data_IF_387074358492
#
_entry.id   IF_387074358492
#
_cell.length_a   1.000
_cell.length_b   1.000
_cell.length_c   1.000
_cell.angle_alpha   90.00
_cell.angle_beta   90.00
_cell.angle_gamma   90.00
#
_symmetry.space_group_name_H-M   'P 1'
#
loop_
_entity.id
_entity.type
_entity.pdbx_description
1 polymer ?
#
# COMPACT_ATOMS: atom_id res chain seq x y z
N UNK A 1 19.80 15.37 15.24
CA UNK A 1 18.50 15.56 15.12
C UNK A 1 18.11 14.95 13.67
N UNK A 2 17.39 14.15 14.40
CA UNK A 2 16.79 12.76 13.63
C UNK A 2 15.66 12.96 12.99
N UNK A 3 15.41 12.92 11.39
CA UNK A 3 13.82 13.44 10.76
C UNK A 3 13.52 11.71 10.86
N UNK A 4 11.86 11.84 10.59
CA UNK A 4 10.98 10.69 10.85
C UNK A 4 9.64 10.99 10.16
N UNK A 5 9.20 10.13 9.07
CA UNK A 5 7.62 10.17 8.35
C UNK A 5 6.94 9.39 9.07
N UNK A 6 5.40 9.96 9.27
CA UNK A 6 4.64 9.02 9.67
C UNK A 6 3.81 8.28 8.83
N UNK A 7 4.30 8.64 7.24
CA UNK A 7 3.54 7.94 6.02
C UNK A 7 4.41 8.14 4.91
N UNK A 8 3.95 7.65 3.27
CA UNK A 8 4.38 8.13 2.42
C UNK A 8 2.92 8.17 1.20
N UNK A 9 2.76 8.64 0.36
CA UNK A 9 2.35 8.50 -0.46
C UNK A 9 2.21 7.11 -1.40
N UNK A 10 0.92 6.17 -1.54
CA UNK A 10 1.02 5.02 -1.65
C UNK A 10 0.80 4.71 -3.59
N UNK A 11 0.35 5.78 -3.91
CA UNK A 11 -0.07 5.60 -5.34
C UNK A 11 0.94 5.02 -6.19
N UNK A 12 2.40 5.46 -6.16
CA UNK A 12 3.48 5.61 -6.94
C UNK A 12 3.28 7.03 -8.03
N UNK A 13 4.74 6.89 -8.51
CA UNK A 13 4.60 8.49 -9.46
C UNK A 13 3.81 8.57 -10.31
N UNK A 14 3.28 7.10 -11.11
CA UNK A 14 2.25 7.20 -12.36
C UNK A 14 1.04 6.57 -11.95
N UNK A 15 1.13 6.56 -10.46
CA UNK A 15 -0.68 5.77 -10.33
C UNK A 15 -0.52 4.55 -10.56
N UNK A 16 0.18 3.40 -10.52
CA UNK A 16 0.85 2.57 -10.77
C UNK A 16 -0.50 2.00 -9.79
N UNK A 17 -0.95 1.72 -8.42
CA UNK A 17 -1.66 1.35 -7.77
C UNK A 17 -2.83 1.54 -8.25
N UNK A 18 -3.01 2.59 -8.58
CA UNK A 18 -4.42 3.11 -9.07
C UNK A 18 -5.00 1.87 -10.41
N UNK A 19 -3.85 1.99 -11.26
CA UNK A 19 -4.12 1.12 -12.52
C UNK A 19 -3.95 -0.26 -12.06
N UNK A 20 -3.34 -0.95 -11.47
CA UNK A 20 -3.31 -2.33 -11.01
C UNK A 20 -4.58 -2.99 -10.13
N UNK A 21 -5.32 -2.12 -9.52
CA UNK A 21 -6.01 -1.70 -8.66
C UNK A 21 -7.76 -2.29 -9.84
N UNK A 22 -7.96 -0.70 -10.39
CA UNK A 22 -8.71 -0.98 -11.46
C UNK A 22 -8.74 -2.22 -12.41
N UNK A 23 -7.41 -2.55 -13.08
CA UNK A 23 -7.09 -3.84 -14.10
C UNK A 23 -7.97 -5.11 -12.84
N UNK A 24 -7.37 -4.92 -11.94
CA UNK A 24 -8.00 -6.15 -11.20
C UNK A 24 -9.13 -6.17 -10.99
N UNK A 25 -10.12 -5.12 -10.65
CA UNK A 25 -11.70 -5.58 -10.20
C UNK A 25 -12.22 -5.62 -11.69
N UNK A 26 -11.48 -5.03 -12.83
CA UNK A 26 -12.14 -5.33 -14.25
C UNK A 26 -12.01 -6.99 -14.85
N UNK A 27 -11.40 -7.65 -13.58
CA UNK A 27 -11.24 -8.95 -14.13
C UNK A 27 -10.32 -9.17 -15.56
N UNK A 28 -9.25 -8.16 -15.44
CA UNK A 28 -7.86 -7.46 -16.44
C UNK A 28 -7.10 -8.33 -15.96
N UNK A 29 -6.79 -8.13 -15.24
CA UNK A 29 -4.99 -8.93 -14.29
C UNK A 29 -5.38 -9.60 -12.97
N UNK A 30 -4.91 -10.24 -12.58
CA UNK A 30 -4.79 -11.64 -11.24
C UNK A 30 -4.42 -10.82 -10.10
N UNK A 31 -4.85 -11.63 -9.26
CA UNK A 31 -3.92 -10.81 -7.63
C UNK A 31 -3.11 -11.08 -7.63
N UNK A 32 -2.52 -11.67 -7.80
CA UNK A 32 -0.74 -12.07 -7.98
C UNK A 32 -0.03 -10.67 -8.79
N UNK A 33 -0.57 -10.26 -9.77
CA UNK A 33 -0.37 -9.16 -10.50
C UNK A 33 -0.19 -8.19 -9.48
N UNK A 34 -1.57 -7.72 -8.91
CA UNK A 34 -1.69 -6.75 -8.38
C UNK A 34 -1.08 -6.63 -6.65
N UNK A 35 -0.36 -8.04 -6.44
CA UNK A 35 0.03 -8.08 -5.30
C UNK A 35 1.48 -7.45 -5.37
N UNK A 36 1.91 -7.95 -6.90
CA UNK A 36 3.79 -7.75 -7.23
C UNK A 36 3.79 -6.31 -7.12
N UNK A 37 2.75 -5.67 -8.48
CA UNK A 37 3.03 -4.09 -8.01
C UNK A 37 2.87 -3.56 -6.78
N UNK A 38 1.65 -3.97 -5.84
CA UNK A 38 2.23 -2.87 -4.72
C UNK A 38 3.17 -3.47 -3.96
N UNK A 39 3.92 -4.82 -3.86
CA UNK A 39 5.60 -4.86 -3.43
C UNK A 39 6.75 -4.25 -3.96
N UNK A 40 6.66 -3.89 -5.10
CA UNK A 40 7.75 -3.49 -5.91
C UNK A 40 7.47 -1.61 -5.60
N UNK A 41 5.87 -1.19 -5.45
CA UNK A 41 5.68 0.21 -4.62
C UNK A 41 6.59 0.08 -3.25
N UNK A 42 6.44 -0.71 -2.50
CA UNK A 42 6.89 -0.72 -1.34
C UNK A 42 7.94 -0.76 -1.27
N UNK A 43 8.68 -1.74 -2.03
CA UNK A 43 10.01 -1.87 -1.83
C UNK A 43 10.79 -0.16 -2.08
N UNK A 44 10.27 0.38 -3.61
CA UNK A 44 10.78 1.48 -4.17
C UNK A 44 10.83 2.62 -3.09
N UNK A 45 9.62 2.59 -2.39
CA UNK A 45 9.51 3.69 -1.50
C UNK A 45 10.35 3.99 -0.11
N UNK A 46 10.42 2.45 0.17
CA UNK A 46 11.56 2.24 1.47
C UNK A 46 12.87 2.59 1.01
N UNK A 47 13.08 2.57 -0.17
CA UNK A 47 14.76 2.70 -0.84
C UNK A 47 14.51 4.18 -0.75
N UNK A 48 13.42 4.58 -1.37
CA UNK A 48 13.70 6.06 -1.70
C UNK A 48 13.83 6.88 -0.24
N UNK A 49 13.05 6.83 0.59
CA UNK A 49 12.84 7.23 1.93
C UNK A 49 14.59 6.67 2.65
N UNK A 50 15.19 5.74 2.63
CA UNK A 50 16.32 4.78 2.67
C UNK A 50 17.61 6.18 2.56
N UNK A 51 17.73 6.46 1.14
CA UNK A 51 18.18 6.98 0.16
C UNK A 51 18.09 8.66 0.37
N UNK A 52 17.22 9.04 1.09
CA UNK A 52 16.78 10.50 1.57
C UNK A 52 17.33 11.15 3.58
N UNK A 53 18.44 9.76 3.82
CA UNK A 53 18.78 9.49 5.07
C UNK A 53 17.00 9.64 5.84
N UNK A 54 16.22 9.12 5.70
CA UNK A 54 14.61 8.97 6.72
C UNK A 54 15.45 7.81 8.11
N UNK A 55 15.86 7.78 8.81
CA UNK A 55 16.24 6.91 10.10
C UNK A 55 15.14 6.31 10.11
N UNK A 56 14.32 6.47 10.52
CA UNK A 56 12.91 5.90 11.03
C UNK A 56 11.69 5.64 9.94
N UNK A 57 11.80 4.65 9.02
CA UNK A 57 10.99 4.20 7.92
C UNK A 57 9.51 3.94 8.22
N UNK A 58 8.38 4.18 7.99
CA UNK A 58 7.28 3.87 8.39
C UNK A 58 6.61 2.66 7.82
N UNK A 59 6.14 1.67 8.55
CA UNK A 59 5.58 0.58 7.95
C UNK A 59 4.06 0.74 8.22
N UNK A 60 3.30 -0.36 7.67
CA UNK A 60 2.10 -0.52 7.84
C UNK A 60 1.04 1.06 7.48
N UNK A 61 1.41 1.57 6.60
CA UNK A 61 1.02 2.88 5.91
C UNK A 61 0.82 2.71 4.54
N UNK A 62 1.30 1.81 3.58
CA UNK A 62 0.17 1.17 2.19
C UNK A 62 -0.92 0.60 2.67
N UNK A 63 -1.78 0.95 2.11
CA UNK A 63 -2.90 -0.23 1.21
C UNK A 63 -3.09 0.03 0.30
N UNK A 64 -3.97 -1.27 -0.59
CA UNK A 64 -4.69 -1.45 -1.37
C UNK A 64 -5.49 -0.18 -1.97
N UNK A 65 -6.23 0.30 -0.96
CA UNK A 65 -7.83 0.84 -0.75
C UNK A 65 -7.89 1.68 0.40
N UNK A 66 -8.27 1.60 1.73
CA UNK A 66 -7.66 2.51 2.64
C UNK A 66 -7.39 1.68 4.10
N UNK A 67 -6.68 1.86 4.64
CA UNK A 67 -5.61 1.89 5.78
C UNK A 67 -6.77 1.29 7.43
N UNK A 68 -7.92 2.11 7.31
CA UNK A 68 -9.42 2.20 8.23
C UNK A 68 -9.48 1.11 7.69
N UNK A 69 -10.00 0.48 6.60
CA UNK A 69 -10.82 -0.80 6.24
C UNK A 69 -9.68 -1.91 6.60
N UNK A 70 -8.33 -1.61 6.01
CA UNK A 70 -7.28 -2.86 6.28
C UNK A 70 -7.36 -2.87 7.61
N UNK A 71 -7.75 -2.47 8.94
CA UNK A 71 -7.22 -2.31 10.34
C UNK A 71 -9.01 -2.98 10.90
N UNK A 72 -9.99 -2.61 9.90
CA UNK A 72 -11.19 -3.17 10.64
C UNK A 72 -11.33 -5.03 10.04
N UNK A 73 -10.73 -5.26 8.97
CA UNK A 73 -10.79 -6.65 8.71
C UNK A 73 -9.48 -6.89 9.09
N UNK A 74 -8.30 -6.64 9.47
CA UNK A 74 -7.56 -7.33 10.71
C UNK A 74 -8.15 -7.78 12.04
N UNK A 75 -8.97 -6.72 12.44
CA UNK A 75 -9.52 -7.20 13.97
C UNK A 75 -10.95 -8.35 13.30
N UNK A 76 -11.14 -8.37 12.59
CA UNK A 76 -12.33 -9.27 12.62
C UNK A 76 -13.51 -8.07 12.65
N UNK A 77 -13.20 -6.79 12.32
CA UNK A 77 -14.73 -6.07 12.21
C UNK A 77 -15.80 -5.55 11.26
N UNK A 78 -15.60 -7.04 10.72
CA UNK A 78 -16.24 -7.08 9.19
C UNK A 78 -17.80 -7.36 9.57
N UNK A 79 -18.54 -6.45 8.78
CA UNK A 79 -20.20 -6.82 8.75
C UNK A 79 -21.00 -8.39 8.58
N UNK A 80 -21.51 -8.73 8.85
CA UNK A 80 -22.23 -10.26 8.93
C UNK A 80 -22.57 -10.19 7.08
N UNK A 81 -22.85 -9.24 6.57
CA UNK A 81 -23.14 -9.31 5.51
C UNK A 81 -22.11 -9.31 4.55
N UNK A 82 -20.89 -9.56 4.52
CA UNK A 82 -20.01 -9.49 3.78
C UNK A 82 -19.11 -10.49 4.80
N UNK A 83 -19.51 -11.63 5.11
CA UNK A 83 -18.95 -12.71 5.67
C UNK A 83 -19.87 -14.32 5.79
#
# INVERSE_FOLDING_TARGET
MASHSVGYPRMGPKRELKFALESFWDGKSSADDLKKVAADLRSSIWKQMADAGIKYIPSNTFSYYDQVLDTTAMLGAVPPRYG
#
